data_IF_596456240424
#
_entry.id   IF_596456240424
#
_cell.length_a   1.000
_cell.length_b   1.000
_cell.length_c   1.000
_cell.angle_alpha   90.00
_cell.angle_beta   90.00
_cell.angle_gamma   90.00
#
_symmetry.space_group_name_H-M   'P 1'
#
loop_
_entity.id
_entity.type
_entity.pdbx_description
1 polymer ?
#
# COMPACT_ATOMS: atom_id res chain seq x y z
N UNK A 1 -48.01 3.10 33.17
CA UNK A 1 -46.75 4.01 33.84
C UNK A 1 -45.70 3.54 34.24
N UNK A 2 -44.58 3.48 34.30
CA UNK A 2 -43.56 3.14 35.38
C UNK A 2 -42.82 1.69 35.09
N UNK A 3 -42.50 1.22 34.09
CA UNK A 3 -41.14 1.40 33.79
C UNK A 3 -40.40 0.49 34.31
N UNK A 4 -39.77 -0.82 33.51
CA UNK A 4 -38.92 -1.62 33.88
C UNK A 4 -37.10 -1.09 34.27
N UNK A 5 -36.53 -0.72 35.05
CA UNK A 5 -35.87 -0.17 35.18
C UNK A 5 -34.40 -1.26 35.09
N UNK A 6 -34.16 -1.25 33.62
CA UNK A 6 -32.80 -1.99 33.23
C UNK A 6 -31.62 -1.20 33.82
N UNK A 7 -30.78 -1.81 34.62
CA UNK A 7 -29.48 -1.67 35.17
C UNK A 7 -28.54 -1.87 33.60
N UNK A 8 -28.40 -0.54 32.89
CA UNK A 8 -27.26 -0.61 32.77
C UNK A 8 -26.02 0.05 32.90
N UNK A 9 -25.54 -0.77 33.49
CA UNK A 9 -24.15 0.27 34.00
C UNK A 9 -23.79 -0.02 32.88
N UNK A 10 -23.52 0.45 31.66
CA UNK A 10 -22.54 0.88 30.64
C UNK A 10 -21.25 1.54 30.83
N UNK A 11 -20.17 0.72 31.91
CA UNK A 11 -19.07 1.12 31.96
C UNK A 11 -18.22 0.84 30.88
N UNK A 12 -17.88 2.59 30.19
CA UNK A 12 -17.29 2.82 29.29
C UNK A 12 -16.13 2.91 29.65
N UNK A 13 -15.25 1.97 30.68
CA UNK A 13 -13.86 1.30 30.57
C UNK A 13 -13.71 1.75 29.26
N UNK A 14 -13.62 2.81 29.22
CA UNK A 14 -12.15 3.61 28.50
C UNK A 14 -11.13 4.04 29.31
N UNK A 15 -10.62 3.28 30.25
CA UNK A 15 -9.66 3.19 30.67
C UNK A 15 -8.56 3.34 29.57
N UNK A 16 -8.13 4.49 28.82
CA UNK A 16 -7.13 5.08 28.30
C UNK A 16 -6.04 5.22 29.26
N UNK A 17 -5.15 3.99 29.75
CA UNK A 17 -3.85 4.36 29.99
C UNK A 17 -2.93 4.85 29.44
N UNK A 18 -2.27 5.41 29.19
CA UNK A 18 -1.16 6.12 29.77
C UNK A 18 -0.84 7.52 29.42
N UNK A 19 -0.22 8.61 30.46
CA UNK A 19 0.26 9.82 29.63
C UNK A 19 -0.12 10.03 27.94
N UNK A 20 -0.24 11.11 27.75
CA UNK A 20 -0.51 11.41 26.40
C UNK A 20 0.85 12.02 26.40
N UNK A 21 1.66 11.03 25.78
CA UNK A 21 3.10 12.22 25.73
C UNK A 21 2.86 12.79 23.91
N UNK A 22 3.73 14.00 23.77
CA UNK A 22 2.94 14.84 23.33
C UNK A 22 3.59 14.50 22.10
N UNK A 23 4.22 13.82 21.08
CA UNK A 23 4.84 13.83 20.22
C UNK A 23 4.08 13.62 18.72
N UNK A 24 4.25 14.32 17.59
CA UNK A 24 3.22 13.91 16.76
C UNK A 24 4.67 13.51 15.64
N UNK A 25 3.76 12.65 14.36
CA UNK A 25 4.14 12.07 13.66
C UNK A 25 3.45 12.40 12.37
N UNK A 26 4.17 12.82 11.21
CA UNK A 26 3.55 13.10 9.76
C UNK A 26 4.86 12.09 8.89
N UNK A 27 3.84 12.04 7.73
CA UNK A 27 4.34 11.72 6.25
C UNK A 27 4.09 12.84 5.12
N UNK A 28 5.44 13.63 4.92
CA UNK A 28 5.57 14.30 3.99
C UNK A 28 4.40 15.43 4.47
N UNK A 29 4.38 16.14 6.28
CA UNK A 29 3.70 16.75 6.69
C UNK A 29 1.92 16.41 7.15
N UNK A 30 1.65 15.03 6.78
CA UNK A 30 0.21 15.06 6.58
C UNK A 30 0.46 13.35 8.15
N UNK A 31 -0.76 13.58 8.83
CA UNK A 31 0.06 13.28 9.94
C UNK A 31 -0.85 12.17 11.07
N UNK A 32 -1.80 11.49 9.71
CA UNK A 32 -2.72 10.15 9.67
C UNK A 32 -2.41 9.41 8.45
N UNK A 33 -3.04 10.37 7.27
CA UNK A 33 -2.90 9.47 6.14
C UNK A 33 -2.32 10.19 5.09
N UNK A 34 -1.20 9.63 3.82
CA UNK A 34 -0.81 10.05 3.04
C UNK A 34 -1.02 9.22 1.88
N UNK A 35 -1.39 9.67 0.63
CA UNK A 35 -1.34 9.61 -0.87
C UNK A 35 -0.31 9.91 -1.61
N UNK A 36 0.33 8.82 -1.65
CA UNK A 36 1.96 9.19 -3.05
C UNK A 36 1.65 8.04 -3.56
N UNK A 37 2.59 8.60 -4.89
CA UNK A 37 2.70 8.03 -6.19
C UNK A 37 3.76 7.21 -5.92
N UNK A 38 3.97 5.76 -6.78
CA UNK A 38 4.68 4.91 -6.84
C UNK A 38 5.76 5.49 -7.64
N UNK A 39 7.35 4.85 -6.47
CA UNK A 39 8.17 5.49 -7.12
C UNK A 39 8.55 7.18 -6.73
N UNK A 40 7.85 7.69 -5.26
CA UNK A 40 7.94 9.08 -4.89
C UNK A 40 9.06 8.78 -3.82
N UNK A 41 9.77 9.59 -3.05
CA UNK A 41 10.76 9.94 -2.29
C UNK A 41 9.03 10.42 -0.60
N UNK A 42 9.41 9.95 0.06
CA UNK A 42 8.20 10.09 1.07
C UNK A 42 9.36 10.05 2.68
N UNK A 43 8.84 11.24 3.18
CA UNK A 43 9.77 11.76 4.29
C UNK A 43 8.72 11.20 5.75
N UNK A 44 9.34 10.14 6.03
CA UNK A 44 8.49 10.22 7.87
C UNK A 44 9.78 11.04 9.35
N UNK A 45 8.80 11.61 9.51
CA UNK A 45 9.31 12.74 10.70
C UNK A 45 8.44 12.70 12.03
N UNK A 46 9.13 12.12 12.98
CA UNK A 46 8.50 12.64 14.75
C UNK A 46 9.34 13.73 15.19
N UNK A 47 8.14 14.49 15.75
CA UNK A 47 8.48 15.63 16.49
C UNK A 47 7.89 16.16 17.82
N UNK A 48 8.93 16.58 18.35
CA UNK A 48 8.08 16.65 19.77
C UNK A 48 8.09 18.13 19.89
N UNK A 49 6.75 18.52 20.37
CA UNK A 49 6.29 19.81 20.01
C UNK A 49 7.24 20.39 21.17
N UNK A 50 7.67 22.15 21.12
CA UNK A 50 8.01 22.78 22.49
C UNK A 50 7.89 22.61 23.66
N UNK A 51 6.49 22.92 23.81
CA UNK A 51 5.61 22.47 24.88
C UNK A 51 5.47 21.17 25.60
N UNK A 52 6.19 20.66 25.46
CA UNK A 52 6.13 18.49 25.79
C UNK A 52 6.42 18.70 26.88
N UNK A 53 5.90 17.87 28.24
CA UNK A 53 5.97 18.18 29.29
C UNK A 53 7.21 17.46 29.66
N UNK A 54 6.96 16.26 28.98
CA UNK A 54 7.68 14.81 28.12
C UNK A 54 8.45 14.79 26.80
N UNK A 55 9.82 14.74 27.52
CA UNK A 55 10.60 14.46 25.90
C UNK A 55 10.76 12.77 25.89
N UNK A 56 10.82 12.56 24.56
CA UNK A 56 11.39 10.76 24.35
C UNK A 56 13.00 10.89 24.19
N UNK A 57 13.81 9.70 24.94
CA UNK A 57 15.01 9.70 24.52
C UNK A 57 15.70 9.04 22.95
N UNK A 58 14.68 7.82 22.97
CA UNK A 58 14.81 7.67 21.35
C UNK A 58 13.44 7.39 20.56
N UNK A 59 13.72 7.00 19.21
CA UNK A 59 12.54 6.99 18.36
C UNK A 59 12.73 5.32 17.48
N UNK A 60 11.97 5.25 17.08
CA UNK A 60 11.61 3.57 15.76
C UNK A 60 10.75 3.48 15.18
N UNK A 61 10.60 3.26 13.70
CA UNK A 61 10.09 3.21 13.43
C UNK A 61 9.54 1.70 12.68
N UNK A 62 8.97 1.04 12.52
CA UNK A 62 8.27 -0.30 12.09
C UNK A 62 7.82 0.12 10.61
N UNK A 63 8.23 -0.08 9.74
CA UNK A 63 7.18 0.15 7.96
C UNK A 63 6.36 -1.35 7.99
N UNK A 64 6.00 -2.08 8.99
CA UNK A 64 5.66 -3.85 8.75
C UNK A 64 6.29 -4.59 7.81
N UNK A 65 7.19 -3.82 6.66
CA UNK A 65 7.90 -4.66 5.58
C UNK A 65 9.26 -4.07 5.92
N UNK A 66 9.61 -4.98 5.27
CA UNK A 66 10.64 -4.04 3.77
C UNK A 66 10.61 -3.23 3.30
N UNK A 67 10.89 -1.88 3.07
CA UNK A 67 11.04 -0.78 1.93
C UNK A 67 11.71 -1.04 0.46
N UNK A 68 13.22 -0.96 1.56
CA UNK A 68 14.25 -1.03 0.61
C UNK A 68 15.38 -2.50 1.02
N UNK A 69 15.20 -3.02 0.30
CA UNK A 69 15.80 -4.46 0.41
C UNK A 69 16.03 -4.97 1.64
N UNK A 70 16.87 -6.16 1.96
CA UNK A 70 16.80 -6.84 3.11
C UNK A 70 17.19 -6.32 4.51
N UNK A 71 15.90 -6.18 5.15
CA UNK A 71 16.80 -5.42 6.92
C UNK A 71 16.57 -4.25 6.68
N UNK A 72 15.58 -3.49 5.70
CA UNK A 72 15.28 -1.75 5.96
C UNK A 72 13.94 -1.68 6.76
N UNK A 73 13.39 -3.09 7.55
CA UNK A 73 11.60 -2.94 8.29
C UNK A 73 11.84 -1.50 9.46
N UNK A 74 13.06 -1.86 10.01
CA UNK A 74 13.22 -0.43 11.08
C UNK A 74 14.01 0.16 10.73
N UNK A 75 13.93 1.56 11.70
CA UNK A 75 14.82 2.53 11.73
C UNK A 75 14.69 3.39 13.29
N UNK A 76 15.64 3.77 13.65
CA UNK A 76 15.65 4.46 14.86
C UNK A 76 15.83 5.51 14.70
N UNK A 77 15.69 6.61 13.43
CA UNK A 77 16.41 8.31 13.45
C UNK A 77 15.06 8.79 13.52
N UNK A 78 14.80 10.09 14.16
CA UNK A 78 13.82 11.05 14.27
C UNK A 78 13.02 11.38 12.92
N UNK A 79 13.86 11.36 11.89
CA UNK A 79 13.36 11.84 10.78
C UNK A 79 14.13 10.59 9.51
N UNK A 80 13.21 9.84 8.63
CA UNK A 80 13.69 9.15 7.66
C UNK A 80 12.88 8.98 6.07
N UNK A 81 13.53 8.97 5.08
CA UNK A 81 13.12 9.74 3.84
C UNK A 81 13.39 8.13 3.30
N UNK A 82 12.54 7.47 2.62
CA UNK A 82 11.82 5.96 1.81
C UNK A 82 11.70 6.53 0.10
N UNK A 83 11.86 5.69 -0.47
CA UNK A 83 10.92 5.18 -1.69
C UNK A 83 10.35 4.70 -1.59
N UNK A 84 8.98 4.73 -2.03
CA UNK A 84 8.14 3.60 -1.94
C UNK A 84 7.30 2.99 -3.10
N UNK A 85 8.03 1.72 -3.37
CA UNK A 85 8.13 1.13 -4.95
C UNK A 85 7.14 0.43 -5.33
N UNK A 86 6.04 0.02 -4.43
CA UNK A 86 5.52 -1.33 -4.27
C UNK A 86 3.62 -0.33 -3.93
N UNK A 87 2.95 -0.35 -5.20
CA UNK A 87 1.49 -0.06 -5.33
C UNK A 87 1.08 -0.42 -3.72
N UNK A 88 -0.16 -0.27 -3.00
CA UNK A 88 -0.58 -0.51 -2.08
C UNK A 88 -0.50 0.18 -0.66
N UNK A 89 -0.99 -0.49 0.23
CA UNK A 89 -1.65 0.26 2.08
C UNK A 89 -0.28 -0.07 2.51
N UNK A 90 0.38 0.89 3.29
CA UNK A 90 1.32 0.57 4.24
C UNK A 90 0.72 1.28 5.51
N UNK A 91 0.83 0.19 6.35
CA UNK A 91 0.78 0.44 7.90
C UNK A 91 2.04 0.94 8.35
N UNK A 92 2.53 1.96 9.24
CA UNK A 92 3.78 2.48 9.74
C UNK A 92 3.61 2.82 11.58
N UNK A 93 4.35 2.26 11.86
CA UNK A 93 4.17 2.74 13.37
C UNK A 93 5.32 2.92 13.87
N UNK A 94 5.17 4.20 14.66
CA UNK A 94 6.99 5.07 15.52
C UNK A 94 6.07 4.50 17.19
N UNK A 95 6.87 4.20 17.19
CA UNK A 95 7.18 4.06 18.53
C UNK A 95 8.41 4.99 19.05
N UNK A 96 7.81 6.00 20.31
CA UNK A 96 8.39 6.43 21.62
C UNK A 96 8.99 6.07 22.33
N UNK A 97 10.58 6.10 22.77
CA UNK A 97 11.20 5.97 24.39
C UNK A 97 10.86 6.77 25.55
N UNK A 98 10.67 6.77 26.51
CA UNK A 98 10.72 7.66 27.36
C UNK A 98 12.45 7.15 28.63
N UNK A 99 12.73 8.10 29.02
CA UNK A 99 13.56 7.68 30.40
C UNK A 99 13.11 6.86 31.46
N UNK A 100 11.91 6.82 31.56
CA UNK A 100 10.87 6.28 33.04
C UNK A 100 10.83 5.01 32.83
N UNK A 101 11.25 4.17 30.88
CA UNK A 101 10.84 3.24 30.72
C UNK A 101 9.80 2.63 29.90
N UNK A 102 8.72 3.84 29.97
CA UNK A 102 7.53 4.18 29.24
C UNK A 102 7.88 4.28 27.49
N UNK A 103 6.45 3.45 26.75
CA UNK A 103 6.45 3.92 25.56
C UNK A 103 5.51 3.96 25.19
N UNK A 104 5.65 4.98 23.93
CA UNK A 104 4.47 5.32 23.26
C UNK A 104 4.44 4.95 21.63
N UNK A 105 3.40 4.65 21.35
CA UNK A 105 3.07 4.41 19.71
C UNK A 105 2.22 5.25 18.85
N UNK A 106 2.40 5.61 17.81
CA UNK A 106 1.84 6.14 16.88
C UNK A 106 1.49 5.38 15.57
N UNK A 107 0.48 5.39 14.93
CA UNK A 107 -0.18 4.84 13.98
C UNK A 107 -0.58 5.75 12.64
N UNK A 108 0.59 5.55 11.42
CA UNK A 108 0.35 6.06 10.09
C UNK A 108 -0.05 5.22 9.11
N UNK A 109 -0.72 5.55 7.88
CA UNK A 109 -1.25 4.89 6.76
C UNK A 109 -0.74 5.59 5.70
N UNK A 110 0.00 4.89 4.92
CA UNK A 110 0.63 5.66 3.43
C UNK A 110 -0.20 4.50 2.53
N UNK A 111 -1.20 5.47 1.90
CA UNK A 111 -1.65 4.86 0.39
C UNK A 111 -0.69 4.77 -0.78
N UNK A 112 -0.13 3.75 -1.63
CA UNK A 112 0.67 4.17 -2.63
C UNK A 112 -0.21 3.80 -3.77
N UNK A 113 -0.56 4.77 -4.46
CA UNK A 113 -0.78 4.76 -6.09
C UNK A 113 -0.19 4.49 -7.23
N UNK A 114 -0.35 3.55 -7.92
CA UNK A 114 -0.23 3.65 -9.00
C UNK A 114 -0.93 3.58 -10.12
N UNK A 115 -0.38 5.04 -10.91
CA UNK A 115 -1.54 5.16 -12.44
C UNK A 115 -0.52 4.50 -13.75
N UNK A 116 -1.12 3.75 -14.71
CA UNK A 116 -0.61 3.28 -15.86
C UNK A 116 -0.73 4.66 -16.64
N UNK A 117 0.57 5.08 -17.20
CA UNK A 117 0.40 6.19 -18.37
C UNK A 117 -0.46 5.90 -19.07
N UNK A 118 -1.33 6.72 -18.93
CA UNK A 118 -2.84 6.77 -19.95
C UNK A 118 -2.02 7.16 -21.30
N UNK A 119 -1.05 6.85 -21.61
CA UNK A 119 -0.24 7.33 -23.28
C UNK A 119 0.83 6.69 -23.98
N UNK A 120 1.04 5.42 -23.03
CA UNK A 120 1.77 4.04 -23.61
C UNK A 120 1.20 3.77 -24.94
N UNK A 121 1.30 3.89 -26.27
CA UNK A 121 0.39 3.47 -27.27
C UNK A 121 1.08 1.93 -27.39
N UNK A 122 -0.32 1.25 -27.47
CA UNK A 122 -0.39 -0.42 -27.15
C UNK A 122 0.96 -0.63 -27.81
N UNK A 123 2.40 -0.49 -28.05
CA UNK A 123 3.13 -1.51 -29.60
C UNK A 123 2.85 -2.62 -29.69
N UNK A 124 2.19 -3.21 -28.90
CA UNK A 124 1.88 -4.74 -29.04
C UNK A 124 0.21 -5.23 -29.89
N UNK A 125 -0.64 -4.35 -29.94
CA UNK A 125 -1.48 -4.50 -30.85
C UNK A 125 -1.40 -5.00 -32.21
N UNK A 126 -0.91 -4.29 -32.73
CA UNK A 126 -0.43 -4.57 -34.51
C UNK A 126 0.31 -5.97 -34.38
N UNK A 127 0.68 -6.14 -33.36
CA UNK A 127 1.67 -8.05 -33.17
C UNK A 127 0.47 -8.86 -32.83
N UNK A 128 -0.44 -8.44 -32.16
CA UNK A 128 -1.67 -9.36 -31.56
C UNK A 128 -2.54 -9.35 -32.68
N UNK A 129 -2.66 -8.16 -33.92
CA UNK A 129 -3.79 -8.46 -34.60
C UNK A 129 -3.09 -9.14 -36.01
N UNK A 130 -1.94 -8.94 -36.12
CA UNK A 130 -1.28 -9.32 -37.27
C UNK A 130 -1.25 -11.00 -36.79
N UNK A 131 -1.48 -11.70 -35.55
CA UNK A 131 -1.39 -13.33 -35.14
C UNK A 131 -2.45 -13.50 -35.40
N UNK A 132 -3.17 -12.99 -34.82
CA UNK A 132 -4.84 -13.99 -34.91
C UNK A 132 -5.47 -13.69 -36.04
N UNK A 133 -5.06 -12.70 -37.17
CA UNK A 133 -5.16 -13.03 -38.61
C UNK A 133 -4.35 -13.85 -39.26
N UNK A 134 -3.40 -13.97 -39.51
CA UNK A 134 -2.35 -15.05 -39.57
C UNK A 134 -3.05 -16.34 -39.52
N UNK A 135 -3.77 -16.74 -38.13
CA UNK A 135 -4.31 -18.33 -37.31
C UNK A 135 -5.93 -18.45 -38.20
N UNK A 136 -6.39 -17.24 -38.61
CA UNK A 136 -7.56 -17.42 -39.37
C UNK A 136 -7.81 -17.63 -40.95
N UNK A 137 -6.72 -16.79 -41.80
CA UNK A 137 -6.32 -16.76 -42.65
C UNK A 137 -5.39 -18.87 -42.80
N UNK A 138 -4.67 -19.37 -42.56
CA UNK A 138 -4.06 -20.44 -42.30
C UNK A 138 -5.24 -21.83 -42.30
N UNK A 139 -6.07 -21.41 -41.02
CA UNK A 139 -7.01 -21.90 -40.41
C UNK A 139 -8.13 -22.49 -41.92
N UNK A 140 -9.03 -21.42 -42.13
CA UNK A 140 -9.31 -20.83 -42.97
C UNK A 140 -9.24 -21.69 -44.97
N UNK A 141 -7.49 -21.69 -45.01
CA UNK A 141 -6.37 -22.28 -46.20
C UNK A 141 -6.99 -23.60 -46.32
N UNK A 142 -6.04 -23.96 -44.91
CA UNK A 142 -6.66 -25.67 -44.64
C UNK A 142 -7.80 -26.60 -44.62
N UNK A 143 -9.04 -25.41 -44.64
CA UNK A 143 -10.28 -26.04 -44.27
C UNK A 143 -10.57 -25.63 -45.91
N UNK A 144 -9.89 -25.04 -47.06
CA UNK A 144 -10.77 -25.26 -48.24
C UNK A 144 -10.05 -26.22 -48.51
N UNK A 145 -8.10 -26.67 -48.61
CA UNK A 145 -7.51 -27.78 -49.56
C UNK A 145 -8.19 -28.63 -48.59
N UNK A 146 -8.65 -29.45 -47.45
CA UNK A 146 -9.38 -30.49 -46.44
C UNK A 146 -10.85 -30.66 -47.81
N UNK A 147 -11.70 -29.61 -48.00
CA UNK A 147 -12.84 -29.91 -48.97
C UNK A 147 -12.69 -30.27 -50.40
N UNK A 148 -11.91 -29.35 -51.15
CA UNK A 148 -11.00 -30.10 -51.94
C UNK A 148 -10.77 -31.37 -52.23
N UNK A 149 -9.64 -32.03 -51.60
CA UNK A 149 -9.52 -33.41 -51.38
C UNK A 149 -10.36 -34.04 -51.09
N UNK A 150 -11.10 -33.57 -50.45
CA UNK A 150 -12.80 -34.51 -50.45
C UNK A 150 -13.38 -34.98 -51.55
N UNK A 151 -13.64 -33.72 -51.87
CA UNK A 151 -14.66 -33.76 -53.30
C UNK A 151 -13.77 -34.58 -54.62
N UNK A 152 -12.35 -34.33 -54.53
CA UNK A 152 -11.50 -35.42 -55.42
C UNK A 152 -11.35 -36.96 -54.89
N UNK A 153 -11.70 -37.05 -53.77
CA UNK A 153 -12.26 -38.28 -53.62
C UNK A 153 -13.09 -39.25 -53.31
N UNK A 154 -14.06 -38.30 -53.75
CA UNK A 154 -15.32 -39.07 -54.28
C UNK A 154 -16.19 -38.91 -55.87
N UNK A 155 -14.78 -38.99 -56.39
CA UNK A 155 -14.98 -39.30 -57.68
C UNK A 155 -14.20 -40.49 -58.32
N UNK A 156 -13.41 -40.93 -57.69
CA UNK A 156 -12.26 -42.15 -57.80
C UNK A 156 -12.86 -43.30 -56.81
#
# INVERSE_FOLDING_TARGET
MGRYSCNGLLLLVLLLPAAAAEFEVSVNGEERLAVVESGTSVEFVAVVPANASVIPESFKWDFGRNLTGNGSRYNDSASVSQVLHAAGAYSVTCTAFYDDGSSEQKQLWVIVSWEEAADEPDTHRPLFVALAGAELFMSGWLLWQTWRLKEAKVYL
#
